data_IF_360733000288
#
_entry.id   IF_360733000288
#
_cell.length_a   1.000
_cell.length_b   1.000
_cell.length_c   1.000
_cell.angle_alpha   90.00
_cell.angle_beta   90.00
_cell.angle_gamma   90.00
#
_symmetry.space_group_name_H-M   'P 1'
#
loop_
_entity.id
_entity.type
_entity.pdbx_description
1 polymer ?
#
# COMPACT_ATOMS: atom_id res chain seq x y z
N UNK A 1 15.85 36.53 -17.93
CA UNK A 1 14.60 35.53 -17.88
C UNK A 1 15.25 34.98 -18.89
N UNK A 2 15.72 33.59 -19.35
CA UNK A 2 15.90 33.20 -20.74
C UNK A 2 14.51 32.77 -20.80
N UNK A 3 13.82 33.00 -21.93
CA UNK A 3 12.84 32.64 -22.90
C UNK A 3 13.01 31.33 -23.35
N UNK A 4 12.61 29.99 -22.78
CA UNK A 4 12.44 29.05 -22.94
C UNK A 4 11.55 28.76 -24.07
N UNK A 5 11.88 29.02 -25.43
CA UNK A 5 11.47 28.17 -26.62
C UNK A 5 12.32 27.17 -27.19
N UNK A 6 11.22 25.96 -27.18
CA UNK A 6 11.45 24.23 -27.11
C UNK A 6 11.91 24.19 -28.51
N UNK A 7 12.07 25.33 -29.31
CA UNK A 7 12.75 25.57 -30.98
C UNK A 7 13.55 26.02 -30.87
N UNK A 8 14.01 26.67 -30.26
CA UNK A 8 15.11 27.86 -31.02
C UNK A 8 16.45 27.48 -30.62
N UNK A 9 16.51 27.51 -29.57
CA UNK A 9 18.33 26.93 -29.38
C UNK A 9 18.41 24.93 -28.54
N UNK A 10 17.47 24.46 -29.01
CA UNK A 10 17.59 22.65 -28.56
C UNK A 10 17.60 22.93 -27.37
N UNK A 11 17.23 23.71 -26.69
CA UNK A 11 17.72 23.48 -25.23
C UNK A 11 16.66 23.02 -24.85
N UNK A 12 16.53 21.82 -23.76
CA UNK A 12 15.67 20.94 -22.94
C UNK A 12 15.49 21.35 -21.32
N UNK A 13 14.44 21.48 -20.47
CA UNK A 13 14.68 21.38 -18.96
C UNK A 13 15.48 20.33 -18.96
N UNK A 14 16.44 20.35 -18.07
CA UNK A 14 17.37 18.71 -17.32
C UNK A 14 16.33 17.55 -16.59
N UNK A 15 16.58 16.96 -16.73
CA UNK A 15 15.77 15.77 -15.98
C UNK A 15 16.66 15.06 -14.79
N UNK A 16 15.66 15.05 -13.65
CA UNK A 16 16.79 14.72 -12.78
C UNK A 16 16.48 13.05 -13.04
N UNK A 17 18.01 12.24 -12.56
CA UNK A 17 18.45 11.16 -12.61
C UNK A 17 17.52 10.48 -11.75
N UNK A 18 16.89 10.78 -10.91
CA UNK A 18 15.83 9.65 -10.04
C UNK A 18 14.23 9.42 -10.90
N UNK A 19 14.20 10.52 -11.49
CA UNK A 19 13.30 10.21 -12.31
C UNK A 19 13.67 8.81 -13.58
N UNK A 20 14.54 8.35 -13.59
CA UNK A 20 14.84 7.57 -15.17
C UNK A 20 16.14 6.01 -14.84
N UNK A 21 16.19 6.68 -13.52
CA UNK A 21 16.57 5.26 -12.89
C UNK A 21 16.09 3.67 -12.54
N UNK A 22 14.91 3.99 -13.13
CA UNK A 22 13.68 2.69 -13.11
C UNK A 22 13.11 2.33 -11.48
N UNK A 23 13.36 2.83 -10.55
CA UNK A 23 12.93 3.07 -9.45
C UNK A 23 11.29 3.18 -9.21
N UNK A 24 10.79 3.92 -10.19
CA UNK A 24 9.22 3.90 -10.63
C UNK A 24 8.98 3.89 -12.04
N UNK A 25 8.55 2.86 -12.41
CA UNK A 25 8.24 2.37 -13.76
C UNK A 25 7.20 3.11 -14.66
N UNK A 26 6.21 3.89 -13.42
CA UNK A 26 5.40 5.06 -13.79
C UNK A 26 5.33 5.88 -14.78
N UNK A 27 7.01 6.72 -13.50
CA UNK A 27 7.30 7.75 -13.33
C UNK A 27 8.29 7.77 -14.59
N UNK A 28 9.06 6.88 -15.19
CA UNK A 28 9.76 6.12 -16.56
C UNK A 28 8.75 6.40 -17.68
N UNK A 29 7.60 5.85 -17.59
CA UNK A 29 6.83 6.03 -18.84
C UNK A 29 6.39 7.62 -18.76
N UNK A 30 6.15 8.40 -18.29
CA UNK A 30 5.60 9.23 -18.11
C UNK A 30 6.93 10.73 -18.74
N UNK A 31 8.00 10.57 -18.35
CA UNK A 31 9.54 11.34 -18.35
C UNK A 31 9.70 10.91 -19.89
N UNK A 32 9.35 9.42 -20.47
CA UNK A 32 9.28 9.22 -21.95
C UNK A 32 8.33 9.72 -23.17
N UNK A 33 7.11 9.81 -22.14
CA UNK A 33 6.20 10.43 -23.25
C UNK A 33 6.41 12.19 -22.79
N UNK A 34 6.82 12.45 -22.27
CA UNK A 34 7.68 14.30 -22.24
C UNK A 34 8.51 14.32 -23.33
N UNK A 35 9.65 13.25 -23.40
CA UNK A 35 10.71 13.48 -24.10
C UNK A 35 10.34 13.47 -25.36
N UNK A 36 9.28 12.27 -25.70
CA UNK A 36 8.78 12.28 -27.05
C UNK A 36 8.31 13.35 -27.72
N UNK A 37 7.61 13.89 -26.46
CA UNK A 37 6.49 15.11 -26.90
C UNK A 37 7.42 16.54 -27.45
N UNK A 38 8.59 16.73 -26.95
CA UNK A 38 9.87 17.66 -27.36
C UNK A 38 10.92 17.93 -27.60
N UNK A 39 10.40 16.12 -28.55
CA UNK A 39 11.97 15.72 -29.42
C UNK A 39 12.11 16.83 -30.34
N UNK A 40 13.45 17.03 -30.70
CA UNK A 40 13.69 17.77 -31.76
C UNK A 40 13.57 17.68 -33.66
N UNK A 41 13.34 16.34 -33.96
CA UNK A 41 11.98 16.12 -35.30
C UNK A 41 10.45 16.24 -35.14
N UNK A 42 10.02 17.06 -35.70
CA UNK A 42 8.66 17.29 -35.73
C UNK A 42 8.16 16.26 -36.04
N UNK A 43 8.69 14.85 -36.97
CA UNK A 43 7.77 13.89 -37.33
C UNK A 43 8.24 12.92 -36.49
N UNK A 44 8.86 12.97 -35.38
CA UNK A 44 9.31 12.01 -34.28
C UNK A 44 8.39 12.60 -32.77
N UNK A 45 7.73 13.16 -33.00
CA UNK A 45 6.85 13.93 -31.83
C UNK A 45 5.50 13.21 -31.92
N UNK A 46 4.89 12.82 -30.70
CA UNK A 46 3.26 12.25 -30.55
C UNK A 46 2.84 13.08 -31.21
N UNK A 47 1.80 12.50 -31.65
CA UNK A 47 0.23 13.29 -31.97
C UNK A 47 -0.15 13.28 -30.52
N UNK A 48 -1.52 14.40 -30.03
CA UNK A 48 -2.09 14.41 -29.06
C UNK A 48 -2.82 13.33 -28.83
N UNK A 49 -3.44 12.37 -29.55
CA UNK A 49 -4.38 11.24 -30.09
C UNK A 49 -3.10 9.94 -29.03
N UNK A 50 -2.22 9.73 -29.31
CA UNK A 50 -1.18 9.07 -28.91
C UNK A 50 -0.79 8.97 -27.34
N UNK A 51 -0.52 10.27 -27.04
CA UNK A 51 -0.11 11.19 -25.63
C UNK A 51 -1.44 10.55 -24.74
N UNK A 52 -2.56 11.12 -25.36
CA UNK A 52 -4.15 10.50 -24.49
C UNK A 52 -3.91 8.98 -23.90
N UNK A 53 -4.05 8.58 -25.17
CA UNK A 53 -3.69 6.87 -24.62
C UNK A 53 -2.37 6.34 -24.00
N UNK A 54 -1.81 6.95 -24.14
CA UNK A 54 -0.44 6.39 -23.08
C UNK A 54 -0.50 7.26 -21.61
N UNK A 55 -0.86 8.20 -21.52
CA UNK A 55 -1.23 9.21 -20.83
C UNK A 55 -2.02 7.87 -19.13
N UNK A 56 -3.19 8.23 -20.44
CA UNK A 56 -4.52 7.12 -19.60
C UNK A 56 -3.97 5.94 -19.33
N UNK A 57 -3.02 4.66 -19.47
CA UNK A 57 -2.54 3.47 -19.51
C UNK A 57 -1.63 4.01 -17.87
N UNK A 58 -1.15 5.15 -17.94
CA UNK A 58 -0.28 5.16 -16.66
C UNK A 58 -1.41 5.38 -15.90
N UNK A 59 -2.48 6.37 -16.17
CA UNK A 59 -3.57 7.03 -14.76
C UNK A 59 -4.18 5.31 -14.17
N UNK A 60 -4.70 4.61 -15.16
CA UNK A 60 -5.12 3.66 -14.85
C UNK A 60 -4.64 2.90 -14.20
N UNK A 61 -3.10 1.90 -14.48
CA UNK A 61 -1.93 1.64 -13.78
C UNK A 61 -2.08 2.32 -12.08
N UNK A 62 -1.72 3.18 -12.14
CA UNK A 62 -2.05 3.70 -10.51
C UNK A 62 -3.17 3.97 -9.51
N UNK A 63 -4.32 3.82 -10.82
CA UNK A 63 -5.59 3.73 -9.80
C UNK A 63 -5.33 2.21 -9.34
N UNK A 64 -5.51 1.18 -10.28
CA UNK A 64 -5.47 -0.24 -9.60
C UNK A 64 -4.20 -0.33 -8.54
N UNK A 65 -2.86 0.41 -8.93
CA UNK A 65 -2.22 0.22 -7.94
C UNK A 65 -2.75 0.99 -6.66
N UNK A 66 -2.86 2.34 -6.71
CA UNK A 66 -3.56 2.80 -5.02
C UNK A 66 -5.23 2.08 -4.72
N UNK A 67 -5.86 1.56 -5.33
CA UNK A 67 -7.15 0.19 -5.34
C UNK A 67 -6.64 -1.13 -4.42
N UNK A 68 -5.44 -1.53 -4.57
CA UNK A 68 -4.59 -2.95 -4.14
C UNK A 68 -4.32 -2.03 -3.21
N UNK A 69 -3.02 -0.86 -2.83
CA UNK A 69 -3.25 -0.85 -1.72
C UNK A 69 -3.70 -0.63 -0.55
N UNK A 70 -5.30 -0.12 -0.98
CA UNK A 70 -6.39 0.27 -0.14
C UNK A 70 -6.84 -0.89 0.29
N UNK A 71 -7.14 -1.51 -0.37
CA UNK A 71 -8.00 -3.19 0.06
C UNK A 71 -6.48 -3.71 1.03
N UNK A 72 -5.29 -3.74 0.61
CA UNK A 72 -3.88 -4.21 1.60
C UNK A 72 -4.41 -3.25 3.16
N UNK A 73 -5.05 -2.34 3.40
CA UNK A 73 -4.69 -1.60 4.48
C UNK A 73 -5.90 -2.39 5.03
N UNK A 74 -7.19 -2.09 4.62
CA UNK A 74 -8.25 -2.68 5.29
C UNK A 74 -7.49 -4.15 5.87
N UNK A 75 -7.61 -4.79 4.88
CA UNK A 75 -7.01 -6.17 5.34
C UNK A 75 -6.51 -6.51 6.51
N UNK A 76 -5.41 -5.65 6.59
CA UNK A 76 -4.52 -5.44 7.54
C UNK A 76 -5.09 -5.01 8.75
N UNK A 77 -6.05 -4.14 9.00
CA UNK A 77 -6.84 -3.28 9.84
C UNK A 77 -7.76 -4.61 10.08
N UNK A 78 -8.83 -5.41 9.88
CA UNK A 78 -9.40 -6.47 9.94
C UNK A 78 -8.63 -7.29 10.89
N UNK A 79 -7.85 -7.88 10.12
CA UNK A 79 -7.01 -9.19 11.03
C UNK A 79 -6.44 -8.09 12.44
N UNK A 80 -5.98 -6.99 12.83
CA UNK A 80 -6.23 -6.73 13.87
C UNK A 80 -7.28 -6.74 14.74
N UNK A 81 -8.28 -6.10 14.26
CA UNK A 81 -9.45 -6.41 14.98
C UNK A 81 -10.05 -7.36 15.54
N UNK A 82 -9.48 -8.61 14.47
CA UNK A 82 -10.18 -10.45 14.64
C UNK A 82 -9.40 -10.42 15.97
N UNK A 83 -8.27 -10.26 16.41
CA UNK A 83 -6.99 -10.79 17.33
C UNK A 83 -7.65 -9.65 18.42
N UNK A 84 -8.10 -8.65 18.62
CA UNK A 84 -8.07 -8.12 19.92
C UNK A 84 -9.75 -8.71 20.35
N UNK A 85 -10.75 -8.96 19.55
CA UNK A 85 -11.86 -9.81 19.83
C UNK A 85 -11.85 -11.43 20.24
N UNK A 86 -10.95 -12.25 19.30
CA UNK A 86 -10.62 -12.88 20.16
C UNK A 86 -9.67 -13.37 21.46
N UNK A 87 -9.80 -12.16 21.64
CA UNK A 87 -9.10 -12.03 22.98
C UNK A 87 -9.69 -11.52 24.38
N UNK A 88 -10.89 -11.10 23.68
CA UNK A 88 -11.72 -10.39 24.41
C UNK A 88 -12.56 -11.61 24.94
N UNK A 89 -12.99 -12.59 24.33
CA UNK A 89 -13.77 -13.99 24.75
C UNK A 89 -13.07 -15.00 25.43
N UNK A 90 -12.19 -14.95 26.04
CA UNK A 90 -11.81 -15.82 27.21
C UNK A 90 -12.65 -15.56 28.86
N UNK A 91 -14.07 -16.42 28.77
CA UNK A 91 -14.61 -16.23 30.09
C UNK A 91 -13.87 -16.27 31.02
N UNK A 92 -13.76 -15.45 32.32
CA UNK A 92 -12.31 -16.16 33.49
C UNK A 92 -14.24 -16.69 34.43
N UNK A 93 -14.01 -18.13 33.97
CA UNK A 93 -14.46 -18.83 35.03
C UNK A 93 -12.90 -19.28 35.85
N UNK A 94 -13.24 -18.58 37.11
CA UNK A 94 -12.83 -18.89 38.28
C UNK A 94 -13.63 -20.28 38.80
N UNK A 95 -12.50 -21.21 39.07
CA UNK A 95 -12.80 -22.39 39.64
C UNK A 95 -12.81 -22.08 41.35
N UNK A 96 -13.39 -21.33 42.06
CA UNK A 96 -13.66 -21.64 43.37
C UNK A 96 -15.05 -22.17 43.59
N UNK A 97 -15.30 -23.48 43.46
CA UNK A 97 -16.18 -24.47 44.52
C UNK A 97 -15.74 -25.52 45.35
N UNK A 98 -15.68 -25.28 46.68
CA UNK A 98 -15.01 -26.49 47.02
C UNK A 98 -16.00 -27.42 47.77
N UNK A 99 -16.44 -28.95 47.01
CA UNK A 99 -17.28 -29.54 47.61
C UNK A 99 -16.60 -30.68 47.81
N UNK A 100 -16.70 -30.67 49.40
CA UNK A 100 -16.58 -32.44 49.60
C UNK A 100 -14.91 -32.77 50.11
N UNK A 101 -15.35 -33.00 51.49
CA UNK A 101 -14.94 -34.27 51.98
C UNK A 101 -15.31 -34.52 53.62
N UNK A 102 -16.72 -35.25 54.00
CA UNK A 102 -17.03 -36.21 55.25
C UNK A 102 -15.94 -36.99 55.19
N UNK A 103 -15.29 -36.51 56.77
CA UNK A 103 -14.51 -37.99 57.28
C UNK A 103 -15.08 -38.50 58.38
N UNK A 104 -15.48 -39.67 58.67
CA UNK A 104 -16.18 -39.92 59.95
C UNK A 104 -15.23 -40.45 60.89
N UNK A 105 -15.16 -40.29 62.29
CA UNK A 105 -15.03 -41.10 63.36
C UNK A 105 -14.26 -41.79 63.50
N UNK A 106 -12.88 -41.93 64.51
CA UNK A 106 -12.77 -42.98 64.85
C UNK A 106 -11.58 -42.41 66.38
N UNK A 107 -11.32 -42.33 67.54
CA UNK A 107 -11.46 -43.56 68.47
C UNK A 107 -11.56 -42.33 69.92
N UNK A 108 -11.98 -42.47 70.75
CA UNK A 108 -11.27 -42.75 72.13
C UNK A 108 -12.27 -44.02 72.74
N UNK A 109 -11.70 -44.95 73.70
CA UNK A 109 -12.04 -46.16 74.04
C UNK A 109 -11.99 -45.63 75.48
N UNK A 110 -12.79 -46.17 76.05
CA UNK A 110 -12.87 -45.84 78.00
C UNK A 110 -11.32 -46.43 78.42
N UNK A 111 -10.88 -45.88 79.79
CA UNK A 111 -10.98 -46.30 80.98
C UNK A 111 -11.41 -45.19 82.52
#
# INVERSE_FOLDING_TARGET
MEKIVCGANGKRPPLEPSWTNGSNIHLQKMVGLMVDCWHHSPHCRHTALKVKIALGEVIDDLKALQEREAKERISSQTMKVIDEEVAFDFPRRSPNSPTKKRDASTYLATC
#
